data_IF_223175691290
#
_entry.id   IF_223175691290
#
_cell.length_a   1.000
_cell.length_b   1.000
_cell.length_c   1.000
_cell.angle_alpha   90.00
_cell.angle_beta   90.00
_cell.angle_gamma   90.00
#
_symmetry.space_group_name_H-M   'P 1'
#
loop_
_entity.id
_entity.type
_entity.pdbx_description
1 polymer ?
#
# COMPACT_ATOMS: atom_id res chain seq x y z
N UNK A 1 44.90 2.32 -21.84
CA UNK A 1 44.62 2.80 -20.48
C UNK A 1 42.60 3.44 -20.87
N UNK A 2 41.41 3.01 -20.32
CA UNK A 2 40.49 2.97 -20.70
C UNK A 2 40.50 4.86 -20.78
N UNK A 3 39.51 5.20 -21.97
CA UNK A 3 39.29 6.07 -22.02
C UNK A 3 39.28 7.26 -21.12
N UNK A 4 39.01 8.91 -21.31
CA UNK A 4 38.19 9.13 -20.08
C UNK A 4 36.72 9.39 -20.07
N UNK A 5 36.36 9.55 -21.01
CA UNK A 5 34.69 9.10 -21.40
C UNK A 5 34.42 7.85 -20.69
N UNK A 6 34.99 7.15 -21.02
CA UNK A 6 35.10 5.49 -20.87
C UNK A 6 34.98 5.93 -18.56
N UNK A 7 35.95 6.57 -18.47
CA UNK A 7 35.99 6.60 -16.84
C UNK A 7 35.06 7.39 -16.17
N UNK A 8 34.15 8.47 -17.30
CA UNK A 8 33.37 8.93 -16.39
C UNK A 8 32.02 8.33 -16.60
N UNK A 9 31.64 7.57 -17.38
CA UNK A 9 30.37 6.42 -17.44
C UNK A 9 30.60 5.52 -16.17
N UNK A 10 31.74 4.88 -16.30
CA UNK A 10 31.79 3.84 -15.04
C UNK A 10 31.73 4.57 -13.71
N UNK A 11 32.47 5.91 -13.21
CA UNK A 11 32.08 6.63 -12.01
C UNK A 11 30.22 7.11 -12.19
N UNK A 12 30.13 7.30 -12.72
CA UNK A 12 27.52 7.40 -13.14
C UNK A 12 27.46 6.19 -12.86
N UNK A 13 27.36 4.78 -13.45
CA UNK A 13 27.13 3.92 -13.22
C UNK A 13 27.08 3.73 -11.66
N UNK A 14 28.47 3.52 -11.45
CA UNK A 14 28.81 3.35 -9.76
C UNK A 14 28.19 4.33 -8.96
N UNK A 15 27.61 4.91 -9.08
CA UNK A 15 26.43 6.49 -8.51
C UNK A 15 24.98 5.55 -8.52
N UNK A 16 24.79 5.16 -9.78
CA UNK A 16 23.65 4.31 -10.10
C UNK A 16 22.96 3.03 -9.33
N UNK A 17 24.56 2.39 -9.55
CA UNK A 17 24.32 1.37 -8.45
C UNK A 17 24.18 1.45 -6.81
N UNK A 18 24.75 2.55 -6.49
CA UNK A 18 25.01 2.79 -5.09
C UNK A 18 23.20 3.06 -4.44
N UNK A 19 22.57 3.82 -5.66
CA UNK A 19 21.37 4.26 -5.37
C UNK A 19 20.08 2.91 -4.96
N UNK A 20 20.66 2.35 -6.12
CA UNK A 20 19.50 0.91 -6.54
C UNK A 20 19.69 0.41 -5.12
N UNK A 21 21.41 -0.11 -4.55
CA UNK A 21 21.29 -0.52 -3.62
C UNK A 21 20.97 -0.17 -2.48
N UNK A 22 20.94 1.21 -2.25
CA UNK A 22 20.24 1.64 -1.47
C UNK A 22 18.78 1.51 -1.15
N UNK A 23 18.08 1.42 -2.04
CA UNK A 23 16.71 1.14 -1.99
C UNK A 23 16.51 -0.45 -2.40
N UNK A 24 16.94 -1.68 -2.84
CA UNK A 24 16.73 -2.52 -2.32
C UNK A 24 16.96 -3.17 -1.03
N UNK A 25 18.44 -2.44 -0.32
CA UNK A 25 17.92 -2.71 1.54
C UNK A 25 17.33 -2.37 2.42
N UNK A 26 16.79 -0.88 1.87
CA UNK A 26 15.64 -0.50 2.42
C UNK A 26 14.26 -1.38 2.06
N UNK A 27 13.77 -2.05 1.02
CA UNK A 27 12.86 -3.06 1.05
C UNK A 27 13.68 -4.18 1.80
N UNK A 28 14.60 -4.71 2.01
CA UNK A 28 14.43 -6.00 3.06
C UNK A 28 14.20 -5.70 4.33
N UNK A 29 13.83 -4.42 4.92
CA UNK A 29 13.44 -4.23 6.55
C UNK A 29 12.27 -5.03 6.61
N UNK A 30 12.00 -5.67 7.84
CA UNK A 30 10.82 -5.76 7.99
C UNK A 30 9.82 -5.28 8.43
N UNK A 31 10.49 -4.06 8.59
CA UNK A 31 8.95 -3.06 8.69
C UNK A 31 8.31 -2.06 7.97
N UNK A 32 8.09 -2.45 6.58
CA UNK A 32 7.77 -1.47 5.54
C UNK A 32 6.54 -2.34 5.08
N UNK A 33 5.90 -1.17 4.92
CA UNK A 33 4.34 -1.26 4.08
C UNK A 33 4.47 -1.14 2.46
N UNK A 34 3.76 -1.74 1.88
CA UNK A 34 3.23 -2.25 0.28
C UNK A 34 3.44 -0.45 -0.26
N UNK A 35 2.97 0.63 0.74
CA UNK A 35 2.63 2.14 -0.02
C UNK A 35 4.48 2.85 0.27
N UNK A 36 5.55 2.55 1.19
CA UNK A 36 7.02 2.60 1.61
C UNK A 36 7.58 1.97 0.63
N UNK A 37 6.94 0.55 0.15
CA UNK A 37 7.62 0.17 -1.14
C UNK A 37 7.22 0.45 -2.16
N UNK A 38 6.36 0.90 -2.88
CA UNK A 38 5.94 2.02 -3.71
C UNK A 38 6.88 3.30 -3.90
N UNK A 39 6.70 4.25 -2.61
CA UNK A 39 7.77 5.52 -2.96
C UNK A 39 8.91 5.26 -3.31
N UNK A 40 9.72 4.47 -2.74
CA UNK A 40 10.77 3.49 -2.57
C UNK A 40 10.80 3.69 -4.62
N UNK A 41 10.42 2.40 -5.08
CA UNK A 41 10.12 2.20 -6.39
C UNK A 41 10.34 3.20 -7.32
N UNK A 42 9.15 4.12 -6.69
CA UNK A 42 8.92 5.18 -7.66
C UNK A 42 9.92 6.04 -8.13
N UNK A 43 10.69 6.57 -6.47
CA UNK A 43 11.83 7.37 -6.65
C UNK A 43 12.96 6.78 -7.23
N UNK A 44 13.37 5.44 -7.16
CA UNK A 44 13.95 5.29 -7.72
C UNK A 44 13.66 4.78 -9.13
N UNK A 45 12.97 4.92 -9.87
CA UNK A 45 12.38 4.93 -11.35
C UNK A 45 13.09 6.46 -11.88
N UNK A 46 12.69 7.24 -11.07
CA UNK A 46 13.13 9.09 -10.95
C UNK A 46 14.29 9.07 -11.83
N UNK A 47 15.18 8.48 -10.73
CA UNK A 47 16.64 8.44 -10.93
C UNK A 47 17.11 7.52 -11.67
N UNK A 48 16.55 6.59 -12.03
CA UNK A 48 16.66 5.21 -13.26
C UNK A 48 16.00 5.00 -13.87
N UNK A 49 15.35 6.01 -15.32
CA UNK A 49 13.91 5.65 -15.70
C UNK A 49 14.09 3.98 -16.05
N UNK A 50 15.82 3.42 -17.04
CA UNK A 50 15.98 2.27 -17.34
C UNK A 50 15.55 0.99 -17.10
N UNK A 51 14.74 1.51 -15.49
CA UNK A 51 14.09 -0.07 -14.96
C UNK A 51 12.91 0.17 -15.17
N UNK A 52 12.36 0.99 -15.92
CA UNK A 52 10.80 1.20 -16.00
C UNK A 52 9.89 -0.39 -16.47
N UNK A 53 10.70 -1.08 -17.30
CA UNK A 53 10.01 -2.65 -17.97
C UNK A 53 10.22 -3.23 -16.89
N UNK A 54 10.66 -3.33 -15.58
CA UNK A 54 10.79 -3.98 -14.51
C UNK A 54 10.03 -3.70 -12.48
N UNK A 55 9.87 -2.29 -12.46
CA UNK A 55 9.46 -1.44 -11.51
C UNK A 55 8.29 -0.60 -11.45
N UNK A 56 7.65 -0.38 -13.04
CA UNK A 56 6.87 0.05 -12.93
C UNK A 56 5.06 -0.43 -12.79
N UNK A 57 4.43 0.20 -12.21
CA UNK A 57 2.81 -0.62 -11.53
C UNK A 57 2.49 -1.66 -12.67
N UNK A 58 2.86 -1.41 -13.75
CA UNK A 58 1.69 -2.18 -14.84
C UNK A 58 3.05 -3.03 -15.94
N UNK A 59 4.38 -3.48 -15.17
CA UNK A 59 5.00 -4.27 -15.65
C UNK A 59 4.25 -5.93 -15.68
N UNK A 60 4.80 -6.80 -16.78
CA UNK A 60 4.50 -8.13 -16.41
C UNK A 60 4.51 -8.85 -15.40
N UNK A 61 5.66 -8.58 -14.83
CA UNK A 61 6.46 -8.90 -13.04
C UNK A 61 5.15 -8.53 -11.88
N UNK A 62 4.26 -7.90 -11.74
CA UNK A 62 3.36 -7.65 -11.40
C UNK A 62 2.01 -8.40 -11.61
N UNK A 63 1.93 -9.47 -10.26
CA UNK A 63 0.93 -10.60 -10.54
C UNK A 63 -0.27 -9.54 -10.86
N UNK A 64 -0.49 -9.09 -9.56
CA UNK A 64 -1.97 -8.09 -9.85
C UNK A 64 -1.66 -6.81 -9.95
N UNK A 65 -2.10 -6.14 -10.70
CA UNK A 65 -2.03 -4.65 -10.70
C UNK A 65 -2.73 -3.66 -10.15
N UNK A 66 -4.15 -4.40 -10.33
CA UNK A 66 -5.44 -3.53 -9.14
C UNK A 66 -5.50 -4.12 -8.06
N UNK A 67 -4.58 -5.24 -7.41
CA UNK A 67 -4.83 -5.42 -6.05
C UNK A 67 -3.51 -4.40 -5.50
N UNK A 68 -2.33 -4.45 -6.02
CA UNK A 68 -1.47 -3.85 -5.44
C UNK A 68 -1.97 -2.41 -5.63
N UNK A 69 -1.91 -1.38 -6.84
CA UNK A 69 -2.73 -0.37 -6.40
C UNK A 69 -3.96 0.23 -5.29
N UNK A 70 -4.67 -0.51 -5.61
CA UNK A 70 -5.77 -0.81 -4.88
C UNK A 70 -5.02 -0.23 -3.38
N UNK A 71 -4.34 -1.58 -2.49
CA UNK A 71 -3.76 -1.38 -1.65
C UNK A 71 -2.66 -0.18 -0.91
N UNK A 72 -2.32 0.15 -2.14
CA UNK A 72 -1.08 1.60 -1.94
C UNK A 72 -2.65 2.70 -1.79
N UNK A 73 -3.49 2.67 -2.29
CA UNK A 73 -4.47 3.42 -2.13
C UNK A 73 -5.12 3.49 -0.80
N UNK A 74 -5.24 2.13 -0.48
CA UNK A 74 -5.99 2.39 0.91
C UNK A 74 -5.06 3.02 1.99
N UNK A 75 -3.68 2.37 2.26
CA UNK A 75 -2.84 3.17 2.76
C UNK A 75 -2.50 4.97 2.76
N UNK A 76 -2.75 5.07 1.49
CA UNK A 76 -2.45 6.34 1.33
C UNK A 76 -3.62 7.10 1.63
N UNK A 77 -4.72 6.65 1.95
CA UNK A 77 -5.94 7.25 2.55
C UNK A 77 -6.26 7.55 1.92
N UNK A 78 -6.27 7.20 0.78
CA UNK A 78 -7.37 7.84 -0.88
C UNK A 78 -8.27 6.47 -1.03
N UNK A 79 -8.66 5.67 -0.26
CA UNK A 79 -9.62 4.70 -0.35
C UNK A 79 -10.74 5.34 -1.36
N UNK A 80 -11.83 6.60 -1.50
CA UNK A 80 -12.26 7.37 -2.50
C UNK A 80 -12.15 6.94 -3.94
N UNK A 81 -10.89 7.04 -4.08
CA UNK A 81 -10.49 7.23 -5.59
C UNK A 81 -10.22 5.74 -5.87
N UNK A 82 -10.55 4.26 -5.08
CA UNK A 82 -10.75 3.08 -5.96
C UNK A 82 -11.16 2.81 -6.69
N UNK A 83 -11.02 2.02 -7.89
CA UNK A 83 -11.65 1.95 -9.16
C UNK A 83 -12.81 0.59 -8.83
N UNK A 84 -13.80 0.10 -9.54
CA UNK A 84 -14.36 -0.82 -9.42
C UNK A 84 -13.27 -2.52 -9.26
N UNK A 85 -12.51 -2.24 -10.34
CA UNK A 85 -11.72 -3.32 -10.32
C UNK A 85 -10.53 -3.35 -9.10
N UNK A 86 -9.92 -2.53 -9.19
CA UNK A 86 -9.41 -2.46 -7.60
C UNK A 86 -10.56 -3.09 -5.90
N UNK A 87 -11.62 -2.32 -6.26
CA UNK A 87 -12.25 -2.94 -4.64
C UNK A 87 -12.44 -4.33 -5.25
N UNK A 88 -12.97 -5.19 -6.37
CA UNK A 88 -13.03 -6.63 -6.77
C UNK A 88 -12.05 -7.26 -6.04
N UNK A 89 -10.62 -6.44 -6.33
CA UNK A 89 -9.52 -7.19 -5.76
C UNK A 89 -9.43 -7.41 -4.35
N UNK A 90 -9.42 -6.50 -3.67
CA UNK A 90 -9.90 -6.30 -2.87
C UNK A 90 -10.17 -6.86 -1.39
N UNK A 91 -11.48 -7.24 -1.92
CA UNK A 91 -12.91 -7.80 -1.54
C UNK A 91 -12.37 -9.06 -0.94
N UNK A 92 -11.59 -10.04 -1.26
CA UNK A 92 -11.28 -11.60 -0.81
C UNK A 92 -10.50 -10.64 0.58
N UNK A 93 -9.99 -10.57 0.76
CA UNK A 93 -8.76 -10.15 2.01
C UNK A 93 -9.55 -9.19 2.47
N UNK A 94 -10.78 -8.28 2.30
CA UNK A 94 -11.37 -7.29 3.29
C UNK A 94 -12.54 -8.65 4.15
N UNK A 95 -13.30 -9.59 2.93
CA UNK A 95 -13.93 -10.22 4.06
C UNK A 95 -13.03 -11.15 4.89
N UNK A 96 -12.15 -11.87 5.02
CA UNK A 96 -11.09 -12.86 5.99
C UNK A 96 -11.23 -11.56 6.91
N UNK A 97 -10.69 -10.78 6.96
CA UNK A 97 -10.25 -9.66 7.86
C UNK A 97 -11.38 -9.50 8.70
N UNK A 98 -12.38 -9.06 8.08
CA UNK A 98 -13.83 -8.91 8.94
C UNK A 98 -14.78 -9.93 9.50
N UNK A 99 -14.38 -11.02 9.01
CA UNK A 99 -14.85 -12.13 9.64
C UNK A 99 -13.83 -12.58 10.61
N UNK A 100 -12.84 -12.69 10.26
CA UNK A 100 -11.70 -12.70 11.69
C UNK A 100 -11.96 -11.91 12.66
N UNK A 101 -12.63 -10.70 12.60
CA UNK A 101 -12.82 -9.33 13.61
C UNK A 101 -13.95 -10.01 13.89
N UNK A 102 -14.92 -10.23 13.08
CA UNK A 102 -16.78 -10.63 13.67
C UNK A 102 -16.62 -11.87 14.54
N UNK A 103 -15.47 -12.90 14.45
CA UNK A 103 -15.32 -14.31 15.24
C UNK A 103 -14.60 -13.75 16.32
N UNK A 104 -14.05 -13.07 17.05
CA UNK A 104 -13.29 -11.97 17.92
C UNK A 104 -14.04 -11.70 18.71
N UNK A 105 -15.29 -10.93 18.13
CA UNK A 105 -16.49 -10.40 18.76
C UNK A 105 -17.50 -11.51 19.07
N UNK A 106 -17.84 -10.63 20.28
CA UNK A 106 -19.37 -12.21 20.63
C UNK A 106 -20.58 -11.63 20.20
N UNK A 107 -21.43 -12.27 19.75
CA UNK A 107 -22.57 -12.26 18.95
C UNK A 107 -23.08 -10.70 19.61
N UNK A 108 -23.26 -10.62 20.28
CA UNK A 108 -24.06 -10.05 21.32
C UNK A 108 -23.40 -8.32 21.25
N UNK A 109 -22.36 -8.30 21.20
CA UNK A 109 -20.92 -7.10 20.93
C UNK A 109 -21.44 -6.56 19.48
N UNK A 110 -21.43 -7.56 19.04
CA UNK A 110 -21.18 -7.23 17.36
C UNK A 110 -22.89 -6.51 17.32
N UNK A 111 -23.78 -7.41 17.24
CA UNK A 111 -25.22 -6.71 17.36
C UNK A 111 -25.44 -5.39 17.95
N UNK A 112 -25.01 -4.90 19.43
CA UNK A 112 -24.91 -4.07 19.94
C UNK A 112 -24.31 -2.75 19.06
N UNK A 113 -23.21 -3.13 18.32
CA UNK A 113 -22.29 -2.04 17.56
C UNK A 113 -22.74 -1.81 16.23
N UNK A 114 -23.93 -3.09 15.60
CA UNK A 114 -24.42 -2.61 14.44
C UNK A 114 -25.30 -2.15 14.58
N UNK A 115 -26.17 -2.18 15.90
CA UNK A 115 -27.35 -1.60 15.85
C UNK A 115 -26.87 0.20 16.51
N UNK A 116 -25.85 0.54 17.47
CA UNK A 116 -25.17 1.63 17.56
C UNK A 116 -25.39 2.52 16.52
N UNK A 117 -24.23 1.75 15.19
CA UNK A 117 -23.97 2.40 14.29
C UNK A 117 -25.28 2.72 13.15
N UNK A 118 -26.10 1.42 12.82
CA UNK A 118 -26.86 1.75 12.33
C UNK A 118 -28.34 3.23 12.81
N UNK A 119 -28.46 2.84 14.26
CA UNK A 119 -29.07 4.03 14.35
C UNK A 119 -28.59 5.10 15.24
N UNK A 120 -27.22 5.27 14.50
CA UNK A 120 -26.72 6.48 14.97
C UNK A 120 -26.78 7.74 15.39
N UNK A 121 -28.07 8.44 14.36
CA UNK A 121 -28.90 9.50 14.63
C UNK A 121 -29.38 9.71 15.36
N UNK A 122 -29.72 8.50 16.00
CA UNK A 122 -31.00 8.61 17.05
C UNK A 122 -29.76 8.19 18.60
N UNK A 123 -28.87 7.92 18.65
CA UNK A 123 -28.20 7.08 19.88
C UNK A 123 -26.52 7.44 19.52
N UNK A 124 -25.96 8.80 19.58
CA UNK A 124 -25.01 9.44 19.58
C UNK A 124 -24.35 9.12 21.03
N UNK A 125 -22.91 9.13 20.64
CA UNK A 125 -22.07 9.61 22.29
C UNK A 125 -22.70 10.58 23.37
N UNK A 126 -23.06 11.54 22.80
CA UNK A 126 -23.68 12.96 23.05
C UNK A 126 -25.08 12.37 23.83
N UNK A 127 -26.24 11.87 23.44
CA UNK A 127 -27.44 11.41 23.85
C UNK A 127 -27.15 10.30 24.98
N UNK A 128 -26.22 9.29 24.85
CA UNK A 128 -25.62 8.19 25.93
C UNK A 128 -25.31 8.64 26.78
N UNK A 129 -24.37 9.77 26.70
CA UNK A 129 -23.90 10.26 27.82
C UNK A 129 -24.44 11.20 28.72
N UNK A 130 -25.71 11.56 27.93
CA UNK A 130 -26.83 12.25 28.98
C UNK A 130 -27.88 11.44 29.79
N UNK A 131 -27.58 9.93 29.57
CA UNK A 131 -28.36 9.61 30.50
C UNK A 131 -27.83 8.59 31.18
N UNK A 132 -26.68 8.85 31.73
CA UNK A 132 -25.59 8.36 33.15
C UNK A 132 -25.11 9.26 33.80
#
# INVERSE_FOLDING_TARGET
MPSPATNYKLKALLGQLADAQSVAMKLQCEVLNLLDARDLLNGLLEVMPSFGDYLAPNTEIVHSPDFESGVVKVLGAQAKRLTRAERSSLQPMARMVLRYERNRLSPLTLEMILFLKVNQKYWDVTTVDGCI
#
